data_IF_935313273398
#
_entry.id   IF_935313273398
#
_cell.length_a   1.000
_cell.length_b   1.000
_cell.length_c   1.000
_cell.angle_alpha   90.00
_cell.angle_beta   90.00
_cell.angle_gamma   90.00
#
_symmetry.space_group_name_H-M   'P 1'
#
loop_
_entity.id
_entity.type
_entity.pdbx_description
1 polymer ?
#
# COMPACT_ATOMS: atom_id res chain seq x y z
N UNK A 1 -4.61 -10.60 4.06
CA UNK A 1 -3.38 -10.83 4.47
C UNK A 1 -2.20 -10.99 5.55
N UNK A 2 -1.37 -11.58 5.59
CA UNK A 2 -0.42 -11.43 6.68
C UNK A 2 0.89 -10.80 6.69
N UNK A 3 1.54 -9.33 7.54
CA UNK A 3 2.28 -8.62 6.57
C UNK A 3 3.62 -9.60 6.10
N UNK A 4 4.07 -10.63 6.67
CA UNK A 4 5.05 -11.39 6.47
C UNK A 4 4.33 -12.05 5.17
N UNK A 5 3.66 -12.26 4.46
CA UNK A 5 3.53 -12.93 3.34
C UNK A 5 3.74 -11.32 1.89
N UNK A 6 3.33 -10.77 2.21
CA UNK A 6 4.25 -9.25 1.45
C UNK A 6 5.24 -9.54 0.53
N UNK A 7 5.61 -9.49 -0.40
CA UNK A 7 7.03 -9.09 -0.68
C UNK A 7 6.87 -8.47 -2.05
N UNK A 8 7.84 -8.03 -2.43
CA UNK A 8 8.22 -6.95 -3.41
C UNK A 8 7.69 -7.23 -4.73
N UNK A 9 7.14 -6.57 -5.74
CA UNK A 9 7.12 -7.34 -7.25
C UNK A 9 5.99 -8.06 -7.42
N UNK A 10 4.96 -8.32 -6.37
CA UNK A 10 3.56 -8.75 -6.23
C UNK A 10 2.73 -8.05 -7.15
N UNK A 11 2.13 -8.42 -8.10
CA UNK A 11 0.15 -7.83 -8.13
C UNK A 11 0.10 -7.74 -7.66
N UNK A 12 -1.15 -6.71 -6.75
CA UNK A 12 -1.87 -6.72 -5.92
C UNK A 12 -3.17 -5.79 -5.86
N UNK A 13 -4.18 -6.22 -5.58
CA UNK A 13 -5.81 -5.53 -5.56
C UNK A 13 -6.01 -5.00 -4.50
N UNK A 14 -5.99 -3.07 -4.53
CA UNK A 14 -6.36 -2.76 -3.06
C UNK A 14 -7.63 -2.81 -2.63
N UNK A 15 -7.77 -2.80 -1.56
CA UNK A 15 -9.48 -2.68 -1.13
C UNK A 15 -10.10 -2.09 -0.04
N UNK A 16 -10.70 -1.66 0.74
CA UNK A 16 -10.99 -0.43 1.65
C UNK A 16 -10.59 0.05 2.06
N UNK A 17 -10.55 1.83 1.95
CA UNK A 17 -9.18 2.20 2.51
C UNK A 17 -9.72 2.59 3.97
N UNK A 18 -8.69 2.48 4.85
CA UNK A 18 -9.18 2.71 6.41
C UNK A 18 -8.15 4.18 6.18
N UNK A 19 -8.55 4.70 7.40
CA UNK A 19 -7.80 6.04 8.38
C UNK A 19 -6.55 5.98 7.95
N UNK A 20 -5.81 6.74 7.80
CA UNK A 20 -4.51 7.09 7.54
C UNK A 20 -3.54 8.05 8.80
N UNK A 21 -4.36 7.67 9.90
CA UNK A 21 -4.31 8.48 11.21
C UNK A 21 -3.09 7.71 11.97
N UNK A 22 -1.86 8.61 11.85
CA UNK A 22 -1.11 8.50 12.36
C UNK A 22 0.54 7.95 11.39
N UNK A 23 -0.16 7.56 10.39
CA UNK A 23 0.90 7.66 9.21
C UNK A 23 2.08 8.65 8.97
N UNK A 24 3.16 8.59 9.56
CA UNK A 24 3.97 9.88 9.27
C UNK A 24 4.81 9.51 7.24
N UNK A 25 4.04 9.60 6.87
CA UNK A 25 4.18 9.81 5.43
C UNK A 25 4.00 10.98 4.20
N UNK A 26 4.39 11.35 3.57
CA UNK A 26 3.98 12.68 2.72
C UNK A 26 2.52 12.43 2.22
N UNK A 27 2.03 13.76 2.22
CA UNK A 27 0.33 13.61 1.79
C UNK A 27 0.40 13.04 0.63
N UNK A 28 1.32 13.40 -0.09
CA UNK A 28 0.63 12.77 -1.78
C UNK A 28 0.83 11.22 -2.20
N UNK A 29 1.63 10.71 -1.22
CA UNK A 29 1.27 9.80 -1.04
C UNK A 29 0.52 8.96 -0.32
N UNK A 30 -0.71 9.72 0.64
CA UNK A 30 -2.10 9.52 1.36
C UNK A 30 -2.70 9.74 0.17
N UNK A 31 -2.61 11.15 -0.39
CA UNK A 31 -3.89 11.51 -1.89
C UNK A 31 -3.52 10.49 -2.89
N UNK A 32 -2.52 9.55 -3.20
CA UNK A 32 -2.90 8.87 -4.17
C UNK A 32 -3.74 7.45 -3.83
N UNK A 33 -4.09 7.40 -2.58
CA UNK A 33 -4.61 5.90 -2.67
C UNK A 33 -5.85 5.92 -3.14
N UNK A 34 -5.99 4.59 -3.60
CA UNK A 34 -7.52 4.25 -4.33
C UNK A 34 -8.16 2.70 -3.83
N UNK A 35 -9.10 3.04 -3.58
CA UNK A 35 -10.10 1.81 -3.18
C UNK A 35 -10.18 0.67 -4.83
N UNK A 36 -9.53 -0.35 -4.61
CA UNK A 36 -9.97 -1.34 -5.58
C UNK A 36 -9.59 -1.14 -7.17
N UNK A 37 -8.33 -0.55 -7.14
CA UNK A 37 -7.31 -0.67 -7.79
C UNK A 37 -6.29 -1.73 -7.86
N UNK A 38 -6.05 -1.93 -9.07
CA UNK A 38 -4.75 -2.72 -9.71
C UNK A 38 -2.91 -2.08 -9.12
N UNK A 39 -2.46 -2.94 -8.45
CA UNK A 39 -0.90 -2.40 -8.14
C UNK A 39 -0.11 -3.22 -8.23
N UNK A 40 1.35 -3.04 -8.27
CA UNK A 40 2.52 -3.68 -7.64
C UNK A 40 3.17 -3.23 -6.70
N UNK A 41 3.69 -4.02 -5.46
CA UNK A 41 4.41 -4.01 -4.05
C UNK A 41 5.71 -3.24 -4.30
N UNK A 42 5.77 -2.12 -4.06
CA UNK A 42 7.39 -1.56 -4.51
C UNK A 42 8.17 -2.36 -3.67
N UNK A 43 7.90 -2.09 -2.34
CA UNK A 43 8.61 -2.23 -0.57
C UNK A 43 7.91 -1.88 0.69
N UNK A 44 7.85 -2.21 1.76
CA UNK A 44 7.88 -1.62 2.91
C UNK A 44 7.70 0.13 2.94
N UNK A 45 7.23 0.48 4.02
CA UNK A 45 7.87 2.43 4.42
C UNK A 45 8.51 1.96 5.68
N UNK A 46 9.82 2.69 5.35
CA UNK A 46 10.96 2.55 6.61
C UNK A 46 10.18 3.28 7.81
N UNK A 47 10.42 2.72 8.76
CA UNK A 47 9.80 3.37 9.75
C UNK A 47 8.35 2.96 10.31
N UNK A 48 7.79 2.10 10.14
CA UNK A 48 6.71 1.74 10.06
C UNK A 48 6.39 -0.18 10.86
N UNK A 49 7.53 -0.62 10.63
CA UNK A 49 7.37 -1.99 11.27
C UNK A 49 6.71 -3.03 10.37
N UNK A 50 6.89 -2.68 9.36
CA UNK A 50 6.23 -4.04 8.26
C UNK A 50 4.81 -3.18 8.02
N UNK A 51 4.31 -2.42 8.87
CA UNK A 51 2.55 -2.30 8.85
C UNK A 51 2.15 -1.73 7.36
N UNK A 52 3.11 -0.77 6.99
CA UNK A 52 2.88 0.11 5.51
C UNK A 52 3.74 -0.51 4.62
N UNK A 53 2.81 0.02 3.25
CA UNK A 53 3.51 -0.45 2.10
C UNK A 53 3.51 0.53 0.66
N UNK A 54 4.53 0.24 0.08
CA UNK A 54 4.35 1.54 -1.15
C UNK A 54 3.66 0.55 -2.16
N UNK A 55 2.48 1.23 -2.76
CA UNK A 55 2.04 0.38 -3.90
C UNK A 55 2.03 1.47 -5.13
N UNK A 56 2.82 0.90 -6.52
CA UNK A 56 2.59 1.54 -7.44
C UNK A 56 1.51 1.42 -8.45
N UNK A 57 0.49 2.13 -8.48
CA UNK A 57 -0.87 1.82 -9.55
C UNK A 57 -0.35 2.18 -10.89
N UNK A 58 -0.97 1.52 -11.67
CA UNK A 58 -0.88 1.55 -13.13
C UNK A 58 -1.04 2.89 -13.63
N UNK A 59 -1.12 4.28 -13.87
CA UNK A 59 -1.01 5.15 -13.56
C UNK A 59 0.04 5.73 -13.21
N UNK A 60 1.01 5.25 -12.65
CA UNK A 60 2.37 5.54 -11.79
C UNK A 60 2.23 6.12 -10.68
N UNK A 61 0.83 6.58 -10.26
CA UNK A 61 0.81 7.20 -8.98
C UNK A 61 1.61 5.86 -7.46
N UNK A 62 2.00 6.54 -7.18
CA UNK A 62 2.80 5.64 -5.55
C UNK A 62 1.36 6.11 -4.15
N UNK A 63 0.69 4.99 -3.90
CA UNK A 63 0.59 4.89 -2.44
C UNK A 63 0.95 4.42 -1.24
N UNK A 64 0.74 5.01 -0.05
CA UNK A 64 1.24 4.40 1.23
C UNK A 64 -0.05 3.47 1.64
N UNK A 65 0.03 2.00 1.71
CA UNK A 65 -1.02 1.56 2.33
C UNK A 65 -0.82 0.24 3.06
N UNK A 66 -1.93 0.25 4.43
CA UNK A 66 -1.63 -0.94 5.71
C UNK A 66 -1.97 -2.32 5.06
N UNK A 67 -1.01 -3.01 5.15
CA UNK A 67 -1.07 -4.57 4.63
C UNK A 67 -2.19 -5.26 4.58
N UNK A 68 -3.53 -4.67 5.07
CA UNK A 68 -4.39 -5.50 5.61
C UNK A 68 -5.87 -4.71 4.58
N UNK A 69 -5.10 -3.87 4.02
CA UNK A 69 -5.93 -2.75 2.43
C UNK A 69 -5.44 -3.14 1.20
N UNK A 70 -4.77 -4.42 0.99
CA UNK A 70 -5.06 -5.36 -0.32
C UNK A 70 -4.72 -6.97 0.08
N UNK A 71 -4.90 -7.41 -0.92
CA UNK A 71 -4.26 -8.70 -1.40
C UNK A 71 -3.55 -9.17 -2.69
N UNK A 72 -3.12 -10.36 -2.74
CA UNK A 72 -2.83 -10.76 -3.80
C UNK A 72 -4.01 -10.84 -4.45
N UNK A 73 -3.77 -11.24 -5.80
CA UNK A 73 -4.10 -11.86 -6.97
C UNK A 73 -3.99 -13.26 -6.80
#
# INVERSE_FOLDING_TARGET
>A
MNSNQVKEGISIKTTALKSTKGMLVKHEYLAARKAGATGIVMGFVPGHGGDVWWIKHEDGSIGAYCFNEFKSN
#
